data_IF_868149898844
#
_entry.id   IF_868149898844
#
_cell.length_a   1.000
_cell.length_b   1.000
_cell.length_c   1.000
_cell.angle_alpha   90.00
_cell.angle_beta   90.00
_cell.angle_gamma   90.00
#
_symmetry.space_group_name_H-M   'P 1'
#
loop_
_entity.id
_entity.type
_entity.pdbx_description
1 polymer ?
#
# COMPACT_ATOMS: atom_id res chain seq x y z
N UNK A 1 17.22 -20.05 37.38
CA UNK A 1 17.03 -21.03 36.20
C UNK A 1 17.48 -20.35 34.38
N UNK A 2 18.87 -20.38 34.99
CA UNK A 2 19.48 -19.73 33.60
C UNK A 2 19.69 -20.79 32.43
N UNK A 3 18.88 -20.45 31.34
CA UNK A 3 18.92 -21.60 30.14
C UNK A 3 20.48 -21.48 29.52
N UNK A 4 21.09 -22.10 30.37
CA UNK A 4 22.13 -22.63 29.51
C UNK A 4 21.89 -23.37 28.20
N UNK A 5 21.70 -22.36 27.15
CA UNK A 5 21.23 -22.69 25.66
C UNK A 5 22.84 -23.16 24.90
N UNK A 6 22.44 -24.32 25.27
CA UNK A 6 24.01 -24.95 24.54
C UNK A 6 24.08 -24.58 22.99
N UNK A 7 25.43 -23.55 22.90
CA UNK A 7 25.62 -22.86 22.07
C UNK A 7 26.83 -23.84 21.79
N UNK A 8 26.99 -25.55 22.04
CA UNK A 8 28.50 -26.16 21.85
C UNK A 8 28.09 -26.78 20.50
N UNK A 9 27.77 -26.35 19.68
CA UNK A 9 27.74 -26.41 18.12
C UNK A 9 27.98 -25.66 17.01
N UNK A 10 28.29 -24.42 17.36
CA UNK A 10 28.06 -23.14 16.74
C UNK A 10 29.81 -22.81 16.34
N UNK A 11 30.15 -22.86 15.04
CA UNK A 11 31.73 -22.61 14.93
C UNK A 11 32.04 -21.44 15.12
N UNK A 12 32.78 -21.16 15.62
CA UNK A 12 33.70 -19.99 16.30
C UNK A 12 34.52 -19.13 15.76
N UNK A 13 34.53 -19.93 14.07
CA UNK A 13 35.62 -20.03 13.24
C UNK A 13 35.19 -18.64 12.26
N UNK A 14 34.98 -17.33 12.28
CA UNK A 14 34.62 -16.56 10.97
C UNK A 14 34.74 -16.79 9.88
N UNK A 15 36.05 -17.50 9.37
CA UNK A 15 36.63 -17.81 8.35
C UNK A 15 36.62 -18.95 7.56
N UNK A 16 36.11 -19.75 8.25
CA UNK A 16 35.60 -21.27 8.39
C UNK A 16 34.08 -21.34 7.77
N UNK A 17 32.83 -20.35 8.24
CA UNK A 17 31.78 -20.18 8.07
C UNK A 17 31.44 -19.34 6.59
N UNK A 18 32.90 -18.57 6.45
CA UNK A 18 32.70 -17.72 5.01
C UNK A 18 33.00 -18.41 4.04
N UNK A 19 33.79 -19.44 4.00
CA UNK A 19 34.14 -20.43 2.67
C UNK A 19 33.13 -21.33 2.81
N UNK A 20 32.60 -21.55 4.02
CA UNK A 20 30.92 -22.56 3.68
C UNK A 20 30.06 -21.56 2.89
N UNK A 21 29.96 -20.56 3.82
CA UNK A 21 28.88 -19.77 2.99
C UNK A 21 28.88 -19.72 1.54
N UNK A 22 30.17 -19.41 0.91
CA UNK A 22 30.43 -18.89 -0.52
C UNK A 22 30.45 -19.99 -1.63
N UNK A 23 30.73 -21.42 -0.66
CA UNK A 23 30.39 -22.67 -1.54
C UNK A 23 29.33 -23.31 -1.23
N UNK A 24 28.46 -23.21 -0.72
CA UNK A 24 27.20 -23.55 0.30
C UNK A 24 25.67 -24.06 -0.99
N UNK A 25 25.96 -24.77 -1.50
CA UNK A 25 24.84 -24.99 -2.96
C UNK A 25 23.20 -24.92 -2.80
N UNK A 26 22.93 -24.28 -1.59
CA UNK A 26 21.49 -23.47 -1.23
C UNK A 26 21.51 -22.61 -0.32
N UNK A 27 19.89 -21.82 0.05
CA UNK A 27 19.94 -21.17 1.11
C UNK A 27 19.46 -21.62 2.45
N UNK A 28 19.18 -23.08 2.37
CA UNK A 28 18.69 -23.53 3.57
C UNK A 28 19.72 -23.97 4.64
N UNK A 29 21.50 -24.35 3.63
CA UNK A 29 22.45 -24.45 4.04
C UNK A 29 23.32 -22.95 4.23
N UNK A 30 22.83 -22.14 3.63
CA UNK A 30 23.72 -21.11 4.11
C UNK A 30 23.03 -20.28 5.45
N UNK A 31 22.07 -20.44 6.23
CA UNK A 31 21.35 -20.04 7.38
C UNK A 31 21.23 -21.49 8.20
N UNK A 32 21.93 -22.46 8.04
CA UNK A 32 22.05 -23.56 8.76
C UNK A 32 20.37 -24.11 9.23
N UNK A 33 19.82 -24.26 8.56
CA UNK A 33 18.39 -24.77 8.70
C UNK A 33 17.75 -25.68 7.72
N UNK A 34 16.89 -26.48 8.34
CA UNK A 34 16.00 -27.54 7.31
C UNK A 34 15.14 -26.97 6.44
N UNK A 35 14.45 -27.48 4.97
CA UNK A 35 13.29 -26.80 5.10
C UNK A 35 12.35 -26.67 5.66
N UNK A 36 12.14 -27.58 6.12
CA UNK A 36 10.84 -27.45 7.83
C UNK A 36 11.04 -26.85 8.91
N UNK A 37 12.74 -26.09 8.83
CA UNK A 37 12.62 -25.04 10.06
C UNK A 37 11.61 -23.65 10.16
N UNK A 38 11.16 -23.06 11.71
CA UNK A 38 10.00 -22.23 11.50
C UNK A 38 11.22 -20.66 11.07
N UNK A 39 10.31 -19.83 11.46
CA UNK A 39 10.75 -18.35 10.60
C UNK A 39 11.65 -18.08 12.06
N UNK A 40 11.27 -18.35 13.02
CA UNK A 40 12.04 -18.10 14.19
C UNK A 40 13.30 -18.65 14.54
N UNK A 41 13.71 -19.97 13.98
CA UNK A 41 15.00 -20.63 14.04
C UNK A 41 15.77 -19.69 13.04
N UNK A 42 14.88 -19.51 11.39
CA UNK A 42 15.92 -18.94 10.12
C UNK A 42 16.28 -17.46 11.40
N UNK A 43 15.62 -16.86 11.59
CA UNK A 43 15.84 -15.36 12.66
C UNK A 43 16.55 -15.75 13.09
N UNK A 44 16.63 -16.68 14.74
CA UNK A 44 17.76 -16.73 15.70
C UNK A 44 19.44 -17.60 14.58
N UNK A 45 18.95 -18.15 13.65
CA UNK A 45 20.38 -18.15 12.85
C UNK A 45 20.93 -17.24 11.90
N UNK A 46 19.88 -16.20 11.37
CA UNK A 46 19.99 -15.20 10.58
C UNK A 46 20.98 -13.87 12.00
N UNK A 47 20.63 -14.25 13.03
CA UNK A 47 21.55 -13.27 13.77
C UNK A 47 22.68 -13.75 14.67
N UNK A 48 22.64 -14.71 14.11
CA UNK A 48 24.10 -15.79 14.90
C UNK A 48 25.39 -15.35 13.81
N UNK A 49 24.45 -15.29 12.56
CA UNK A 49 25.95 -15.28 11.41
C UNK A 49 25.66 -14.01 11.26
N UNK A 50 25.19 -12.92 11.02
CA UNK A 50 24.88 -11.59 11.04
C UNK A 50 26.24 -11.14 12.22
N UNK A 51 26.58 -11.32 13.54
CA UNK A 51 26.73 -10.95 14.34
C UNK A 51 28.47 -11.65 14.09
N UNK A 52 28.34 -12.56 13.30
CA UNK A 52 30.31 -13.26 13.16
C UNK A 52 30.53 -12.31 11.42
N UNK A 53 29.69 -12.51 10.71
CA UNK A 53 30.02 -11.58 9.87
C UNK A 53 30.11 -9.75 9.35
N UNK A 54 29.67 -9.53 10.59
CA UNK A 54 29.94 -7.99 10.88
C UNK A 54 30.75 -7.36 10.25
N UNK A 55 30.96 -6.12 9.48
CA UNK A 55 32.07 -5.65 8.93
C UNK A 55 32.82 -5.29 9.91
N UNK A 56 32.46 -4.63 11.03
CA UNK A 56 32.92 -3.95 12.10
C UNK A 56 33.88 -5.08 13.35
N UNK A 57 33.50 -6.73 12.91
CA UNK A 57 33.64 -7.66 14.09
C UNK A 57 35.02 -8.30 13.20
N UNK A 58 34.69 -8.68 11.70
CA UNK A 58 35.51 -9.64 10.97
C UNK A 58 35.41 -8.84 9.58
N UNK A 59 37.01 -8.91 9.33
CA UNK A 59 38.02 -8.22 8.28
C UNK A 59 38.61 -9.37 7.63
N UNK A 60 38.22 -10.38 7.42
CA UNK A 60 38.53 -11.31 6.45
C UNK A 60 38.09 -11.37 5.30
N UNK A 61 38.95 -11.61 4.18
CA UNK A 61 38.31 -11.49 2.68
C UNK A 61 36.77 -12.24 2.05
N UNK A 62 35.87 -11.67 1.81
CA UNK A 62 35.13 -12.62 1.58
C UNK A 62 33.97 -12.20 2.01
N UNK A 63 34.08 -11.83 3.46
CA UNK A 63 33.18 -11.50 4.59
C UNK A 63 32.12 -11.05 4.30
N UNK A 64 32.01 -9.64 3.44
CA UNK A 64 31.05 -8.82 2.93
C UNK A 64 30.14 -9.78 1.93
N UNK A 65 30.52 -10.76 0.85
CA UNK A 65 29.88 -11.78 0.33
C UNK A 65 28.95 -12.42 0.89
N UNK A 66 29.73 -13.24 1.97
CA UNK A 66 29.15 -14.30 2.70
C UNK A 66 28.00 -13.47 3.68
N UNK A 67 27.83 -12.26 4.10
CA UNK A 67 26.50 -11.16 4.88
C UNK A 67 25.75 -11.51 3.59
N UNK A 68 25.83 -10.57 2.47
CA UNK A 68 25.07 -10.58 1.44
C UNK A 68 24.16 -11.76 1.22
N UNK A 69 25.28 -12.91 0.55
CA UNK A 69 24.75 -14.31 0.51
C UNK A 69 23.23 -14.37 1.45
N UNK A 70 23.89 -14.30 2.78
CA UNK A 70 23.33 -14.48 4.55
C UNK A 70 22.10 -13.82 4.63
N UNK A 71 22.27 -12.70 4.20
CA UNK A 71 21.03 -11.48 3.79
C UNK A 71 19.97 -11.55 2.75
N UNK A 72 20.38 -12.25 1.85
CA UNK A 72 19.56 -13.06 0.98
C UNK A 72 18.60 -14.21 0.83
N UNK A 73 19.51 -15.18 1.45
CA UNK A 73 19.15 -16.80 1.98
C UNK A 73 17.82 -16.07 3.18
N UNK A 74 17.90 -15.12 4.04
CA UNK A 74 17.06 -15.32 4.81
C UNK A 74 15.69 -14.99 4.28
N UNK A 75 15.81 -12.97 3.08
CA UNK A 75 14.79 -12.26 2.77
C UNK A 75 13.79 -13.57 1.78
N UNK A 76 14.58 -14.05 1.42
CA UNK A 76 13.98 -15.32 0.46
C UNK A 76 12.99 -16.21 1.20
N UNK A 77 13.69 -17.07 2.25
CA UNK A 77 13.11 -17.75 3.10
C UNK A 77 12.22 -17.65 3.46
N UNK A 78 12.42 -16.06 4.51
CA UNK A 78 11.06 -15.74 5.42
C UNK A 78 9.66 -15.62 4.67
N UNK A 79 9.57 -14.70 3.22
CA UNK A 79 8.93 -14.69 2.54
C UNK A 79 8.05 -16.22 2.06
N UNK A 80 7.06 -16.60 2.26
CA UNK A 80 5.94 -17.58 1.99
C UNK A 80 5.89 -17.51 0.56
N UNK A 81 6.13 -16.35 0.08
CA UNK A 81 6.15 -16.48 -1.70
C UNK A 81 7.35 -16.56 -2.70
N UNK A 82 8.30 -16.02 -1.75
CA UNK A 82 9.56 -16.02 -2.31
C UNK A 82 9.89 -17.65 -2.35
N UNK A 83 10.01 -17.88 -1.25
CA UNK A 83 10.41 -19.14 -0.77
C UNK A 83 9.89 -20.23 -2.07
N UNK A 84 8.69 -20.40 -1.93
CA UNK A 84 8.13 -21.30 -3.00
C UNK A 84 8.86 -20.79 -4.48
N UNK A 85 9.22 -20.09 -5.00
CA UNK A 85 9.63 -19.39 -6.15
C UNK A 85 11.20 -19.87 -6.04
N UNK A 86 11.77 -19.52 -4.93
CA UNK A 86 12.93 -20.39 -4.84
C UNK A 86 12.90 -22.21 -4.83
N UNK A 87 11.37 -22.46 -4.18
CA UNK A 87 11.97 -23.59 -4.07
C UNK A 87 11.52 -24.44 -5.54
N UNK A 88 10.67 -23.89 -6.59
CA UNK A 88 10.42 -24.16 -7.82
C UNK A 88 11.88 -24.01 -8.35
N UNK A 89 12.34 -22.83 -8.77
CA UNK A 89 13.61 -22.32 -8.73
C UNK A 89 14.44 -23.68 -8.84
N UNK A 90 14.85 -24.11 -7.70
CA UNK A 90 15.74 -25.36 -7.42
C UNK A 90 15.14 -26.37 -7.86
N UNK A 91 13.97 -26.51 -8.08
CA UNK A 91 13.86 -28.06 -8.84
C UNK A 91 13.96 -28.27 -10.34
N UNK A 92 13.43 -26.96 -10.85
CA UNK A 92 14.15 -26.78 -11.89
C UNK A 92 15.39 -26.78 -12.61
N UNK A 93 16.30 -26.04 -11.77
CA UNK A 93 17.80 -25.94 -12.33
C UNK A 93 18.45 -27.60 -11.88
N UNK A 94 18.06 -28.21 -10.84
CA UNK A 94 18.19 -29.70 -11.05
C UNK A 94 18.06 -30.77 -11.78
N UNK A 95 17.11 -30.15 -12.78
CA UNK A 95 16.81 -30.72 -14.01
C UNK A 95 17.58 -30.35 -15.38
N UNK A 96 18.09 -29.41 -15.58
CA UNK A 96 18.76 -28.46 -16.57
C UNK A 96 20.26 -28.71 -16.03
N UNK A 97 20.97 -30.07 -17.09
CA UNK A 97 22.52 -30.23 -17.19
C UNK A 97 23.33 -28.87 -17.41
N UNK A 98 23.64 -28.31 -16.23
CA UNK A 98 24.92 -27.98 -16.28
C UNK A 98 25.64 -26.73 -16.55
N UNK A 99 24.99 -26.43 -18.02
CA UNK A 99 25.53 -25.18 -17.95
C UNK A 99 24.56 -23.95 -17.94
N UNK A 100 25.62 -23.10 -17.15
CA UNK A 100 25.11 -21.85 -16.91
C UNK A 100 23.66 -21.85 -15.89
N UNK A 101 23.89 -22.13 -14.84
CA UNK A 101 22.89 -21.82 -13.57
C UNK A 101 23.04 -20.58 -13.38
N UNK A 102 21.91 -19.59 -13.85
CA UNK A 102 22.06 -18.01 -12.90
C UNK A 102 21.71 -18.05 -11.87
N UNK A 103 22.60 -16.83 -10.95
CA UNK A 103 22.12 -17.10 -9.17
C UNK A 103 20.71 -16.55 -9.29
N UNK A 104 19.88 -17.36 -8.23
CA UNK A 104 18.52 -16.95 -7.65
C UNK A 104 18.63 -15.26 -7.55
N UNK A 105 19.41 -14.72 -7.28
CA UNK A 105 19.64 -13.42 -7.21
C UNK A 105 18.79 -12.88 -8.46
N UNK A 106 19.63 -13.48 -9.57
CA UNK A 106 19.69 -12.71 -10.69
C UNK A 106 18.20 -13.54 -11.33
N UNK A 107 18.19 -14.58 -10.82
CA UNK A 107 16.39 -14.97 -11.67
C UNK A 107 15.58 -14.21 -11.22
N UNK A 108 15.79 -13.59 -9.90
CA UNK A 108 14.79 -12.50 -8.66
C UNK A 108 14.66 -11.45 -9.74
N UNK A 109 15.97 -10.57 -9.30
CA UNK A 109 16.29 -9.52 -10.60
C UNK A 109 15.21 -9.08 -11.86
N UNK A 110 15.50 -10.82 -12.78
CA UNK A 110 14.91 -10.43 -13.44
C UNK A 110 12.94 -10.47 -13.66
N UNK A 111 12.69 -11.21 -12.40
CA UNK A 111 11.21 -11.08 -11.81
C UNK A 111 10.52 -10.35 -11.32
N UNK A 112 11.66 -9.38 -10.74
CA UNK A 112 10.71 -8.20 -10.06
C UNK A 112 10.56 -6.60 -10.72
N UNK A 113 10.87 -6.54 -12.34
CA UNK A 113 10.07 -5.72 -13.16
C UNK A 113 8.91 -5.88 -13.33
N UNK A 114 8.18 -5.04 -13.23
CA UNK A 114 6.65 -5.21 -13.77
C UNK A 114 6.67 -4.50 -14.89
N UNK A 115 7.16 -5.18 -16.13
CA UNK A 115 7.29 -5.47 -17.32
C UNK A 115 5.43 -4.74 -17.84
N UNK A 116 6.20 -3.20 -18.06
CA UNK A 116 5.06 -2.65 -18.69
C UNK A 116 6.02 -3.25 -20.00
N UNK A 117 4.54 -3.22 -21.22
CA UNK A 117 5.39 -3.62 -22.20
C UNK A 117 5.96 -2.87 -23.21
N UNK A 118 7.07 -3.03 -23.51
CA UNK A 118 8.70 -2.96 -24.28
C UNK A 118 8.11 -2.08 -25.27
N UNK A 119 7.25 -2.01 -25.85
CA UNK A 119 6.47 -0.21 -26.42
C UNK A 119 6.20 1.01 -25.85
N UNK A 120 5.78 0.78 -24.55
CA UNK A 120 4.77 1.42 -23.46
C UNK A 120 6.34 2.67 -22.49
N UNK A 121 7.49 1.27 -22.32
CA UNK A 121 8.58 2.36 -21.99
C UNK A 121 9.02 2.70 -22.76
N UNK A 122 9.65 2.19 -24.02
CA UNK A 122 10.17 3.47 -24.85
C UNK A 122 8.81 4.76 -25.20
N UNK A 123 7.66 4.59 -25.32
CA UNK A 123 6.41 5.79 -25.64
C UNK A 123 6.46 6.64 -24.26
N UNK A 124 6.83 6.22 -23.21
CA UNK A 124 6.54 7.13 -22.11
C UNK A 124 7.95 8.04 -21.85
N UNK A 125 9.27 7.35 -22.00
CA UNK A 125 10.59 8.02 -22.17
C UNK A 125 10.89 8.61 -23.04
N UNK A 126 9.78 9.28 -24.23
CA UNK A 126 10.29 10.29 -24.97
C UNK A 126 9.60 11.56 -24.18
N UNK A 127 10.41 12.18 -24.15
CA UNK A 127 10.31 13.98 -23.25
C UNK A 127 9.09 14.65 -23.87
N UNK A 128 8.26 14.28 -23.49
CA UNK A 128 7.08 15.35 -24.33
C UNK A 128 5.64 14.43 -23.84
N UNK A 129 6.05 12.90 -24.08
CA UNK A 129 4.80 12.20 -24.34
C UNK A 129 4.39 11.94 -22.68
N UNK A 130 4.72 11.91 -21.43
CA UNK A 130 4.76 12.22 -20.17
C UNK A 130 3.53 13.44 -20.18
N UNK A 131 3.73 14.75 -20.50
CA UNK A 131 3.03 16.04 -20.45
C UNK A 131 1.88 15.74 -21.40
N UNK A 132 2.06 15.42 -22.59
CA UNK A 132 0.75 15.18 -23.31
C UNK A 132 -0.18 13.87 -23.09
N UNK A 133 0.28 12.91 -22.30
CA UNK A 133 -0.64 12.12 -21.62
C UNK A 133 -1.56 12.75 -20.73
N UNK A 134 -0.64 13.44 -19.77
CA UNK A 134 -1.23 14.01 -18.59
C UNK A 134 -2.61 15.43 -19.16
N UNK A 135 -2.04 16.14 -20.21
CA UNK A 135 -2.84 16.70 -20.55
C UNK A 135 -3.86 16.42 -21.12
N UNK A 136 -3.50 15.13 -21.90
CA UNK A 136 -5.03 14.13 -22.58
C UNK A 136 -5.87 13.83 -21.63
N UNK A 137 -5.29 13.64 -20.07
CA UNK A 137 -6.10 13.12 -18.84
C UNK A 137 -6.84 14.56 -18.32
N UNK A 138 -6.60 15.81 -18.43
CA UNK A 138 -6.82 16.56 -17.66
C UNK A 138 -8.20 17.21 -18.78
N UNK A 139 -7.42 17.27 -19.80
CA UNK A 139 -8.81 17.56 -21.40
C UNK A 139 -10.13 16.50 -20.89
N UNK A 140 -9.78 15.44 -20.41
CA UNK A 140 -10.98 14.45 -20.65
C UNK A 140 -11.67 14.48 -18.68
N UNK A 141 -10.89 14.88 -18.10
CA UNK A 141 -11.48 15.07 -16.43
C UNK A 141 -12.26 16.62 -16.44
N UNK A 142 -11.78 17.69 -17.05
CA UNK A 142 -12.26 18.82 -16.65
C UNK A 142 -14.10 18.98 -17.35
N UNK A 143 -14.22 18.25 -18.42
CA UNK A 143 -15.61 18.35 -18.63
C UNK A 143 -15.95 17.59 -17.81
N UNK A 144 -15.61 16.60 -17.61
CA UNK A 144 -16.53 15.52 -16.75
C UNK A 144 -16.74 16.41 -15.01
N UNK A 145 -15.71 16.69 -14.37
CA UNK A 145 -15.74 17.75 -13.37
C UNK A 145 -16.47 19.02 -13.74
N UNK A 146 -17.05 19.06 -14.90
CA UNK A 146 -18.01 20.72 -14.98
C UNK A 146 -19.56 19.95 -14.73
N UNK A 147 -19.86 18.83 -15.55
CA UNK A 147 -20.83 18.41 -15.56
C UNK A 147 -21.74 17.66 -14.37
N UNK A 148 -20.42 17.38 -13.64
CA UNK A 148 -20.87 16.63 -12.03
C UNK A 148 -21.33 18.55 -11.12
N UNK A 149 -20.64 19.25 -11.65
CA UNK A 149 -20.74 20.65 -10.78
C UNK A 149 -22.34 20.94 -11.15
N UNK A 150 -22.46 20.85 -12.30
CA UNK A 150 -23.48 21.36 -12.90
C UNK A 150 -25.22 21.04 -12.30
N UNK A 151 -24.60 19.60 -12.69
CA UNK A 151 -25.56 18.35 -11.74
C UNK A 151 -25.81 18.56 -10.52
N UNK A 152 -25.05 19.30 -9.91
CA UNK A 152 -25.25 19.08 -8.55
C UNK A 152 -26.05 20.62 -8.18
N UNK A 153 -25.18 21.52 -8.56
CA UNK A 153 -25.99 22.63 -8.96
C UNK A 153 -27.91 22.52 -8.83
N UNK A 154 -27.99 22.07 -10.03
CA UNK A 154 -29.43 21.27 -10.66
C UNK A 154 -30.06 21.18 -9.65
N UNK A 155 -29.48 19.76 -9.52
CA UNK A 155 -29.79 18.70 -8.05
C UNK A 155 -30.02 19.95 -6.58
N UNK A 156 -29.19 20.87 -6.67
CA UNK A 156 -29.65 22.18 -4.65
C UNK A 156 -30.75 22.81 -5.43
N UNK A 157 -31.07 23.66 -7.13
CA UNK A 157 -32.33 23.92 -7.18
C UNK A 157 -33.58 23.12 -7.17
N UNK A 158 -33.63 21.97 -7.66
CA UNK A 158 -34.11 21.06 -7.84
C UNK A 158 -35.18 21.00 -6.11
N UNK A 159 -34.28 20.54 -5.44
CA UNK A 159 -34.95 20.45 -3.88
C UNK A 159 -34.81 21.50 -3.25
N UNK A 160 -34.55 22.82 -3.71
CA UNK A 160 -34.57 24.10 -2.49
C UNK A 160 -36.28 24.32 -2.79
N UNK A 161 -37.29 24.48 -1.43
CA UNK A 161 -38.48 24.67 -2.03
C UNK A 161 -38.76 26.00 -2.51
N UNK A 162 -39.28 26.35 -2.93
CA UNK A 162 -39.79 27.50 -3.35
C UNK A 162 -39.60 28.82 -2.65
N UNK A 163 -40.03 28.50 -1.18
CA UNK A 163 -39.91 29.85 -0.03
C UNK A 163 -38.92 30.06 0.46
N UNK A 164 -37.89 29.59 -0.05
CA UNK A 164 -36.06 29.47 -0.04
C UNK A 164 -35.78 30.50 -0.86
N UNK A 165 -36.29 30.17 -1.89
CA UNK A 165 -35.80 30.71 -3.42
C UNK A 165 -36.14 32.38 -2.81
N UNK A 166 -37.47 32.89 -2.63
CA UNK A 166 -38.30 34.06 -2.40
C UNK A 166 -37.55 35.08 -1.29
N UNK A 167 -37.00 34.12 -0.70
CA UNK A 167 -36.26 34.73 0.80
C UNK A 167 -35.07 35.13 0.09
N UNK A 168 -34.25 34.58 -0.44
CA UNK A 168 -33.05 35.11 -1.39
C UNK A 168 -32.68 36.19 -2.43
N UNK A 169 -34.23 36.01 -3.09
CA UNK A 169 -34.23 36.54 -4.66
C UNK A 169 -35.02 38.16 -4.26
N UNK A 170 -36.03 37.81 -3.40
CA UNK A 170 -37.03 38.96 -3.14
C UNK A 170 -37.47 39.07 -1.55
N UNK A 171 -36.44 39.60 -1.15
CA UNK A 171 -36.11 39.58 0.62
C UNK A 171 -37.34 40.89 0.96
N UNK A 172 -37.38 41.54 0.17
CA UNK A 172 -38.54 42.54 0.40
C UNK A 172 -40.03 42.20 0.58
N UNK A 173 -40.41 41.54 -0.63
CA UNK A 173 -41.57 40.82 -0.62
C UNK A 173 -41.94 39.80 0.04
N UNK A 174 -40.87 38.70 0.39
CA UNK A 174 -41.02 37.76 1.81
C UNK A 174 -41.73 38.30 3.09
N UNK A 175 -40.50 39.31 3.26
CA UNK A 175 -41.00 39.96 4.93
C UNK A 175 -42.42 40.12 4.69
N UNK A 176 -43.08 41.35 3.45
CA UNK A 176 -44.25 41.77 3.65
C UNK A 176 -45.48 40.59 3.77
N UNK A 177 -45.35 39.36 2.94
CA UNK A 177 -46.11 38.12 2.95
C UNK A 177 -46.27 37.68 4.88
N UNK A 178 -45.10 37.73 5.51
CA UNK A 178 -45.44 37.18 6.88
C UNK A 178 -45.54 38.11 7.82
N UNK A 179 -45.38 39.21 7.34
CA UNK A 179 -46.60 40.21 8.21
C UNK A 179 -47.96 40.16 8.06
N UNK A 180 -48.11 39.88 6.64
CA UNK A 180 -49.48 39.80 6.43
C UNK A 180 -50.40 38.78 7.18
N UNK A 181 -49.44 37.54 6.59
CA UNK A 181 -49.86 36.27 7.71
C UNK A 181 -50.20 36.10 9.13
N UNK A 182 -48.87 36.75 10.13
CA UNK A 182 -48.94 37.60 11.62
C UNK A 182 -50.22 38.16 11.75
N UNK A 183 -50.77 39.11 10.99
CA UNK A 183 -51.91 39.95 11.33
C UNK A 183 -53.55 38.90 10.99
N UNK A 184 -53.15 38.38 9.98
CA UNK A 184 -53.88 37.07 9.60
C UNK A 184 -54.57 36.33 11.15
N UNK A 185 -53.08 35.67 11.59
CA UNK A 185 -53.28 34.66 12.61
C UNK A 185 -53.77 35.33 13.77
N UNK A 186 -53.30 36.29 14.30
CA UNK A 186 -53.51 36.74 15.40
C UNK A 186 -54.96 37.65 15.06
N UNK A 187 -55.73 37.95 14.04
CA UNK A 187 -56.97 37.91 13.95
C UNK A 187 -57.80 36.85 14.34
N UNK A 188 -57.48 35.75 13.66
CA UNK A 188 -58.32 34.21 13.71
C UNK A 188 -58.09 34.21 15.47
N UNK A 189 -57.00 34.00 16.40
CA UNK A 189 -56.93 34.11 17.45
C UNK A 189 -57.94 34.67 18.28
N UNK A 190 -58.06 36.02 18.23
CA UNK A 190 -58.79 36.81 18.56
C UNK A 190 -60.33 36.68 18.68
N UNK A 191 -60.74 36.00 17.15
CA UNK A 191 -61.81 36.09 16.62
C UNK A 191 -62.07 34.58 17.42
N UNK A 192 -60.87 33.35 17.51
CA UNK A 192 -62.09 32.30 18.26
C UNK A 192 -61.64 32.55 19.69
N UNK A 193 -60.83 33.00 20.15
CA UNK A 193 -61.18 33.76 21.54
C UNK A 193 -62.33 34.33 21.92
N UNK A 194 -62.61 35.43 21.09
CA UNK A 194 -63.59 35.71 21.48
C UNK A 194 -65.65 34.66 21.10
N UNK A 195 -65.01 34.13 20.18
CA UNK A 195 -65.58 32.56 20.18
C UNK A 195 -66.38 32.29 21.22
N UNK A 196 -64.84 31.42 22.04
CA UNK A 196 -64.94 30.95 23.21
C UNK A 196 -65.70 31.78 24.06
N UNK A 197 -65.37 32.76 24.30
CA UNK A 197 -65.84 33.82 25.97
C UNK A 197 -67.25 33.42 25.22
N UNK A 198 -67.78 34.15 24.42
CA UNK A 198 -68.78 33.89 24.07
C UNK A 198 -69.98 32.57 23.97
N UNK A 199 -69.37 31.76 24.26
CA UNK A 199 -70.17 29.94 24.78
C UNK A 199 -69.93 30.01 25.81
N UNK A 200 -68.90 30.95 27.03
CA UNK A 200 -68.81 30.33 27.91
C UNK A 200 -69.68 31.31 28.96
N UNK A 201 -70.60 32.64 28.32
CA UNK A 201 -71.76 33.46 29.00
C UNK A 201 -73.00 32.88 28.75
#
# INVERSE_FOLDING_TARGET
MSTEDNDEGWPQDAKTEINRINTAPNYYVVLHVTPNSSEAEMKKNYYKLARILHPDKCKEPGAEDAMKTVALAYDTLTSPIKKRLYDAYMTDTNNQNGENVESYAEWEARQGQVQLPAWLDRLLRIRGVSWIVLVALLIILIPVLIIVFVLSIIAWILCMPVNFFIRIFFPEKYRRMQEEAREQEEQLEAERAAMRAAAQA
#
